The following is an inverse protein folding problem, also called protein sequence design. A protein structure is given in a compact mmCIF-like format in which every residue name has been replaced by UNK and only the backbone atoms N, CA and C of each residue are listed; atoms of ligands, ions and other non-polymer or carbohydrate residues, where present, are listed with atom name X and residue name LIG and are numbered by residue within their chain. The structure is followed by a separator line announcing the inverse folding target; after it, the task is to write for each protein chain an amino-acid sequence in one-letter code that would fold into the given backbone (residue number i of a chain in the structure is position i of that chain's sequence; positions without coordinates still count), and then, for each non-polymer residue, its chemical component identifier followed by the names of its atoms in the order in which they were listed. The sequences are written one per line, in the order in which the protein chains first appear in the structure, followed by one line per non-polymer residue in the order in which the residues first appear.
data_IF_018497072808
#
_entry.id   IF_018497072808
#
_cell.length_a   1.000
_cell.length_b   1.000
_cell.length_c   1.000
_cell.angle_alpha   90.00
_cell.angle_beta   90.00
_cell.angle_gamma   90.00
#
_symmetry.space_group_name_H-M   'P 1'
#
loop_
_entity.id
_entity.type
_entity.pdbx_description
1 polymer ?
#
# COMPACT_ATOMS: atom_id res chain seq x y z
N UNK A 1 -11.02 -15.63 -14.28
CA UNK A 1 -9.90 -16.83 -15.06
C UNK A 1 -9.11 -17.21 -14.49
N UNK A 2 -8.19 -18.80 -13.86
CA UNK A 2 -7.17 -19.01 -13.59
C UNK A 2 -6.23 -19.11 -14.67
N UNK A 3 -4.85 -18.92 -14.40
CA UNK A 3 -3.82 -19.01 -15.22
C UNK A 3 -2.73 -20.58 -14.19
N UNK A 4 -2.71 -21.03 -15.06
CA UNK A 4 -1.67 -22.58 -14.88
C UNK A 4 -0.88 -22.46 -15.88
N UNK A 5 0.73 -22.92 -15.15
CA UNK A 5 1.74 -22.68 -15.47
C UNK A 5 2.98 -23.84 -14.44
N UNK A 6 3.99 -24.06 -15.18
CA UNK A 6 5.23 -25.05 -14.26
C UNK A 6 6.27 -24.35 -14.38
N UNK A 7 6.99 -23.77 -13.19
CA UNK A 7 8.04 -22.77 -13.60
C UNK A 7 8.82 -23.23 -12.24
N UNK A 8 10.64 -22.75 -12.33
CA UNK A 8 11.31 -22.98 -11.01
C UNK A 8 11.49 -22.09 -10.34
N UNK A 9 11.89 -21.73 -9.07
CA UNK A 9 12.00 -20.36 -8.21
C UNK A 9 13.63 -20.21 -8.41
N UNK A 10 13.78 -18.88 -8.88
CA UNK A 10 14.52 -18.03 -8.99
C UNK A 10 15.36 -17.11 -7.99
N UNK A 11 16.63 -17.53 -6.75
CA UNK A 11 16.66 -16.43 -5.80
C UNK A 11 17.64 -15.53 -6.59
N UNK A 12 17.39 -14.32 -6.28
CA UNK A 12 17.85 -12.89 -6.42
C UNK A 12 18.36 -12.76 -5.05
N UNK A 13 19.79 -12.40 -4.93
CA UNK A 13 19.54 -12.36 -3.42
C UNK A 13 18.87 -12.96 -2.37
N UNK A 14 18.55 -12.07 -1.10
CA UNK A 14 17.84 -12.42 -0.26
C UNK A 14 16.36 -12.64 -0.41
N UNK A 15 15.92 -13.06 -1.96
CA UNK A 15 13.86 -12.51 -2.31
C UNK A 15 14.45 -14.12 -3.33
N UNK A 16 13.38 -14.73 -3.21
CA UNK A 16 12.98 -15.76 -4.66
C UNK A 16 11.52 -15.12 -4.88
N UNK A 17 11.73 -15.34 -6.14
CA UNK A 17 10.75 -15.19 -7.57
C UNK A 17 10.36 -16.30 -8.36
N UNK A 18 9.22 -16.80 -9.17
CA UNK A 18 8.59 -17.46 -9.92
C UNK A 18 8.67 -16.47 -11.29
N UNK A 19 9.44 -16.77 -12.44
CA UNK A 19 8.89 -16.03 -13.97
C UNK A 19 7.79 -16.60 -14.18
N UNK A 20 6.63 -15.54 -14.83
CA UNK A 20 5.51 -16.22 -15.87
C UNK A 20 6.54 -16.12 -17.03
N UNK A 21 6.05 -17.69 -17.43
CA UNK A 21 6.42 -17.84 -18.97
C UNK A 21 5.55 -17.17 -20.05
N UNK A 22 4.81 -16.52 -20.06
CA UNK A 22 3.93 -15.71 -20.93
C UNK A 22 3.94 -14.23 -20.72
N UNK A 23 3.31 -13.46 -21.44
CA UNK A 23 3.46 -12.19 -21.94
C UNK A 23 2.37 -11.80 -20.70
N UNK A 24 2.63 -11.28 -19.53
CA UNK A 24 1.12 -10.76 -18.83
C UNK A 24 -0.10 -9.92 -19.59
N UNK A 25 0.99 -8.93 -19.85
CA UNK A 25 0.11 -7.22 -20.56
C UNK A 25 -0.88 -8.30 -21.70
N UNK A 26 -0.90 -9.42 -22.81
CA UNK A 26 -1.30 -10.11 -24.02
C UNK A 26 -2.40 -10.86 -23.20
N UNK A 27 -2.03 -11.52 -22.49
CA UNK A 27 -2.84 -12.43 -21.94
C UNK A 27 -4.09 -11.91 -20.26
N UNK A 28 -3.62 -11.05 -19.79
CA UNK A 28 -4.49 -10.24 -18.84
C UNK A 28 -5.02 -8.98 -19.04
N UNK A 29 -4.33 -8.46 -19.98
CA UNK A 29 -5.04 -7.46 -20.82
C UNK A 29 -4.77 -6.08 -19.26
N UNK A 30 -3.71 -6.49 -18.49
CA UNK A 30 -3.73 -5.24 -17.27
C UNK A 30 -2.01 -5.22 -17.42
N UNK A 31 -1.70 -4.40 -16.65
CA UNK A 31 -0.17 -3.55 -16.76
C UNK A 31 0.12 -3.05 -15.46
N UNK A 32 1.32 -2.83 -15.05
CA UNK A 32 1.60 -2.33 -13.50
C UNK A 32 1.65 -3.15 -12.73
N UNK A 33 1.33 -3.24 -11.01
CA UNK A 33 1.37 -3.98 -10.33
C UNK A 33 -0.12 -4.74 -9.90
N UNK A 34 0.26 -5.88 -10.99
CA UNK A 34 -1.29 -6.46 -10.39
C UNK A 34 -1.54 -7.20 -9.52
N UNK A 35 -2.61 -6.90 -8.77
CA UNK A 35 -2.82 -8.18 -7.79
C UNK A 35 -3.48 -9.34 -8.20
N UNK A 36 -2.81 -10.56 -7.32
CA UNK A 36 -3.29 -11.88 -7.90
C UNK A 36 -2.94 -12.71 -6.89
N UNK A 37 -4.13 -13.93 -6.30
CA UNK A 37 -4.28 -15.00 -5.34
C UNK A 37 -3.59 -16.03 -6.14
N UNK A 38 -2.43 -16.32 -5.66
CA UNK A 38 -1.49 -17.83 -6.50
C UNK A 38 -1.51 -18.89 -5.34
N UNK A 39 -1.33 -19.90 -5.77
CA UNK A 39 -1.53 -20.94 -5.75
C UNK A 39 -0.42 -22.25 -5.80
N UNK A 40 0.64 -22.81 -4.99
CA UNK A 40 1.78 -23.31 -5.43
C UNK A 40 1.76 -24.33 -4.17
N UNK A 41 1.56 -25.79 -4.26
CA UNK A 41 1.94 -27.20 -3.81
C UNK A 41 1.06 -26.83 -2.38
N UNK A 42 -0.04 -26.66 -2.94
CA UNK A 42 -1.55 -26.67 -1.80
C UNK A 42 -1.07 -25.32 -1.01
N UNK A 43 0.04 -24.34 -1.07
CA UNK A 43 -0.28 -23.56 0.03
C UNK A 43 -0.87 -21.85 -1.25
N UNK A 44 -1.81 -21.33 -0.63
CA UNK A 44 -2.57 -20.10 -0.76
C UNK A 44 -2.16 -19.00 -0.59
N UNK A 45 -1.31 -17.79 -1.02
CA UNK A 45 -0.92 -16.67 -0.54
C UNK A 45 -1.67 -15.63 -1.50
N UNK A 46 -1.93 -14.57 -1.29
CA UNK A 46 -2.02 -13.10 -2.42
C UNK A 46 -0.76 -12.62 -2.03
N UNK A 47 -0.25 -12.03 -3.55
CA UNK A 47 0.82 -11.05 -3.83
C UNK A 47 0.32 -9.80 -5.02
N UNK A 48 1.32 -9.09 -5.14
CA UNK A 48 1.28 -8.56 -6.28
C UNK A 48 2.30 -8.67 -7.43
N UNK A 49 2.40 -8.77 -8.64
CA UNK A 49 3.10 -9.24 -9.39
C UNK A 49 4.26 -8.15 -10.04
N UNK A 50 5.50 -8.63 -10.10
CA UNK A 50 6.21 -7.48 -10.16
C UNK A 50 6.69 -7.26 -11.60
N UNK A 51 6.48 -6.57 -12.36
CA UNK A 51 6.57 -6.18 -13.51
C UNK A 51 8.20 -6.04 -13.65
N UNK A 52 9.06 -6.58 -14.78
CA UNK A 52 10.75 -6.11 -15.15
C UNK A 52 10.78 -5.71 -16.67
N UNK A 53 8.98 -5.02 -17.31
CA UNK A 53 8.94 -4.31 -18.61
C UNK A 53 8.74 -5.71 -19.70
N UNK A 54 8.07 -4.67 -20.55
CA UNK A 54 7.80 -5.78 -21.98
C UNK A 54 7.02 -6.99 -21.72
N UNK A 55 5.94 -7.01 -20.76
CA UNK A 55 5.43 -8.06 -20.71
C UNK A 55 5.65 -8.87 -19.32
N UNK A 56 6.92 -8.53 -19.01
CA UNK A 56 7.64 -10.07 -18.05
C UNK A 56 7.00 -9.25 -16.73
N UNK A 57 6.64 -10.70 -15.97
CA UNK A 57 6.11 -10.40 -14.95
C UNK A 57 6.81 -11.53 -14.01
N UNK A 58 6.93 -11.19 -12.67
CA UNK A 58 7.44 -12.43 -11.57
C UNK A 58 6.59 -12.44 -10.46
N UNK A 59 6.66 -13.42 -9.86
CA UNK A 59 5.86 -13.52 -8.83
C UNK A 59 6.71 -13.68 -7.61
N UNK A 60 6.64 -12.58 -6.87
CA UNK A 60 7.75 -13.03 -5.13
C UNK A 60 7.18 -14.15 -4.59
N UNK A 61 8.07 -14.90 -4.25
CA UNK A 61 7.45 -16.14 -3.22
C UNK A 61 8.06 -15.72 -2.02
N UNK A 62 7.13 -15.94 -0.76
CA UNK A 62 6.99 -15.26 0.38
C UNK A 62 7.82 -16.60 0.94
N UNK A 63 8.50 -16.26 2.24
CA UNK A 63 9.39 -16.88 2.69
C UNK A 63 8.96 -18.35 3.89
N UNK A 64 7.59 -18.32 4.22
CA UNK A 64 6.78 -19.59 4.46
C UNK A 64 6.68 -20.12 3.34
N UNK A 65 6.69 -19.69 2.18
CA UNK A 65 6.51 -20.61 0.83
C UNK A 65 7.83 -21.13 1.11
N UNK A 66 8.94 -20.27 0.83
CA UNK A 66 10.48 -20.57 0.48
C UNK A 66 10.68 -21.89 1.56
N UNK A 67 10.24 -22.38 2.72
CA UNK A 67 9.97 -23.02 3.64
C UNK A 67 9.24 -24.42 3.40
N UNK A 68 8.52 -24.76 2.39
CA UNK A 68 7.67 -25.51 2.53
C UNK A 68 7.87 -26.04 0.64
N UNK A 69 8.33 -25.54 -0.14
CA UNK A 69 8.57 -25.34 -1.48
C UNK A 69 10.37 -26.24 -1.76
N UNK A 70 10.35 -27.63 -2.73
CA UNK A 70 11.49 -27.38 -3.35
C UNK A 70 11.95 -26.43 -4.16
N UNK A 71 12.98 -25.90 -4.62
CA UNK A 71 13.87 -25.31 -5.72
C UNK A 71 14.34 -25.38 -6.52
N UNK A 72 14.91 -26.88 -6.60
CA UNK A 72 15.45 -27.74 -7.56
C UNK A 72 13.99 -28.71 -8.25
N UNK A 73 13.26 -28.21 -7.99
CA UNK A 73 11.74 -29.18 -8.64
C UNK A 73 10.67 -27.87 -9.56
N UNK A 74 10.56 -28.56 -10.61
CA UNK A 74 9.64 -27.80 -11.50
C UNK A 74 8.06 -27.44 -10.34
N UNK A 75 7.52 -26.57 -10.12
CA UNK A 75 6.49 -26.00 -9.72
C UNK A 75 5.23 -25.47 -10.27
N UNK A 76 3.98 -26.76 -9.91
CA UNK A 76 2.82 -26.35 -10.88
C UNK A 76 2.13 -25.29 -9.73
N UNK A 77 2.16 -24.10 -10.92
CA UNK A 77 1.45 -22.34 -10.51
C UNK A 77 0.50 -22.36 -10.80
N UNK A 78 -0.28 -22.04 -9.58
CA UNK A 78 -1.82 -21.27 -10.40
C UNK A 78 -1.98 -19.75 -9.91
N UNK A 79 -2.89 -18.88 -10.43
CA UNK A 79 -2.70 -17.51 -9.80
C UNK A 79 -4.18 -17.44 -10.74
N UNK A 80 -5.32 -16.36 -9.69
CA UNK A 80 -5.95 -15.78 -10.33
C UNK A 80 -5.78 -13.99 -9.89
N UNK A 81 -5.96 -13.30 -11.12
CA UNK A 81 -6.01 -11.90 -11.25
C UNK A 81 -6.87 -11.24 -9.85
N UNK A 82 -7.07 -10.48 -9.31
CA UNK A 82 -7.95 -10.30 -7.51
C UNK A 82 -8.14 -8.62 -7.87
N UNK A 83 -9.06 -7.95 -7.49
CA UNK A 83 -9.07 -6.66 -7.90
C UNK A 83 -8.61 -5.90 -6.40
N UNK A 84 -7.80 -6.60 -5.39
CA UNK A 84 -7.01 -6.03 -4.55
C UNK A 84 -6.74 -7.43 -3.47
N UNK A 85 -5.99 -7.20 -2.71
CA UNK A 85 -5.38 -8.09 -1.72
C UNK A 85 -5.94 -8.13 -0.51
N UNK A 86 -6.98 -9.36 -0.60
CA UNK A 86 -7.88 -9.53 0.58
C UNK A 86 -6.91 -9.24 2.36
N UNK A 87 -5.83 -9.21 2.43
CA UNK A 87 -5.38 -8.74 3.77
C UNK A 87 -5.63 -7.38 4.31
N UNK A 88 -5.68 -6.62 3.01
CA UNK A 88 -5.94 -5.32 3.42
C UNK A 88 -6.98 -4.43 2.47
N UNK A 89 -7.61 -5.03 2.01
CA UNK A 89 -8.90 -4.46 1.07
C UNK A 89 -10.27 -4.18 1.94
N UNK A 90 -10.98 -3.51 2.01
CA UNK A 90 -12.56 -2.98 2.72
C UNK A 90 -13.80 -4.28 2.56
N UNK A 91 -12.94 -4.81 1.59
CA UNK A 91 -13.79 -6.49 1.16
C UNK A 91 -13.03 -7.40 1.90
N UNK A 92 -12.26 -7.40 2.57
CA UNK A 92 -11.31 -8.73 3.29
C UNK A 92 -12.10 -9.26 4.33
N UNK A 93 -12.47 -10.37 3.94
CA UNK A 93 -13.10 -11.41 5.25
C UNK A 93 -12.42 -11.45 6.45
N UNK A 94 -11.16 -10.34 6.90
CA UNK A 94 -10.39 -10.05 7.80
C UNK A 94 -10.79 -8.54 8.45
N UNK A 95 -11.10 -7.93 7.39
CA UNK A 95 -11.43 -6.32 8.05
C UNK A 95 -12.92 -6.46 8.53
N UNK A 96 -12.81 -5.62 9.82
CA UNK A 96 -13.64 -5.61 10.87
C UNK A 96 -14.76 -3.96 10.28
N UNK A 97 -14.26 -3.35 8.98
CA UNK A 97 -14.33 -2.35 8.72
C UNK A 97 -14.66 -2.06 7.23
N UNK A 98 -15.62 -1.28 6.91
CA UNK A 98 -16.22 -1.00 5.64
C UNK A 98 -16.40 0.36 5.35
N UNK A 99 -16.60 0.60 4.15
CA UNK A 99 -17.08 2.26 4.07
C UNK A 99 -18.08 3.01 4.69
N UNK A 100 -19.31 1.92 4.97
CA UNK A 100 -20.35 2.43 5.60
C UNK A 100 -19.94 2.26 7.33
N UNK A 101 -18.98 1.38 7.82
CA UNK A 101 -18.72 1.38 8.63
C UNK A 101 -17.26 1.59 9.15
N UNK A 102 -16.90 2.64 8.64
CA UNK A 102 -15.18 2.72 9.08
C UNK A 102 -14.37 2.64 10.40
N UNK A 103 -13.53 2.55 10.88
CA UNK A 103 -12.91 2.61 12.17
C UNK A 103 -13.19 3.09 13.16
N UNK A 104 -13.51 4.76 12.84
CA UNK A 104 -14.26 5.87 13.43
C UNK A 104 -14.66 6.64 11.97
N UNK A 105 -15.61 8.01 12.69
CA UNK A 105 -15.32 9.18 11.53
C UNK A 105 -14.67 10.47 12.30
N UNK A 106 -14.29 11.11 11.04
CA UNK A 106 -13.21 11.88 11.04
C UNK A 106 -14.21 13.09 11.32
N UNK A 107 -13.95 13.65 12.54
CA UNK A 107 -14.76 15.23 13.06
C UNK A 107 -13.27 16.12 13.27
N UNK A 108 -12.34 15.44 13.72
CA UNK A 108 -11.23 16.12 14.09
C UNK A 108 -9.96 15.11 14.28
N UNK A 109 -8.49 15.85 14.16
CA UNK A 109 -7.17 15.25 14.47
C UNK A 109 -6.69 15.69 15.56
N UNK A 110 -6.31 14.17 16.29
CA UNK A 110 -5.44 14.36 17.31
C UNK A 110 -3.81 14.30 17.33
N UNK A 111 -3.24 15.24 17.38
CA UNK A 111 -1.51 15.11 16.92
C UNK A 111 -1.10 13.85 17.28
N UNK A 112 -0.44 13.39 16.80
CA UNK A 112 0.65 11.79 17.33
C UNK A 112 1.92 12.63 16.59
N UNK A 113 3.23 12.65 17.43
CA UNK A 113 4.61 12.65 17.14
C UNK A 113 5.07 11.55 16.73
N UNK A 114 5.56 11.25 15.48
CA UNK A 114 6.22 10.30 15.25
C UNK A 114 7.38 9.86 16.36
N UNK A 115 6.95 8.51 16.44
CA UNK A 115 8.03 7.71 17.64
C UNK A 115 9.61 7.79 16.86
N UNK A 116 9.73 7.57 15.31
CA UNK A 116 10.93 7.41 15.01
C UNK A 116 10.91 8.07 13.31
N UNK A 117 11.94 8.34 13.09
CA UNK A 117 12.47 8.88 11.64
C UNK A 117 11.66 7.51 10.62
N UNK A 118 11.23 7.99 9.70
CA UNK A 118 10.58 6.96 8.44
C UNK A 118 9.22 6.32 9.10
N UNK A 119 9.02 6.93 10.16
CA UNK A 119 7.10 6.20 10.37
C UNK A 119 6.21 7.17 9.95
N UNK A 120 6.24 8.49 9.02
CA UNK A 120 5.58 9.18 8.50
C UNK A 120 3.99 8.90 8.43
N UNK A 121 4.28 8.06 7.52
CA UNK A 121 2.90 7.42 7.07
C UNK A 121 2.28 6.11 7.90
N UNK A 122 2.53 5.56 8.55
CA UNK A 122 2.00 5.42 10.07
C UNK A 122 1.27 6.11 10.57
N UNK A 123 2.40 7.29 11.19
CA UNK A 123 1.52 8.02 12.02
C UNK A 123 0.58 9.08 11.33
N UNK A 124 0.53 9.28 9.95
CA UNK A 124 -0.74 9.85 9.59
C UNK A 124 -1.81 8.96 9.20
N UNK A 125 -2.00 7.88 8.82
CA UNK A 125 -2.60 6.82 9.49
C UNK A 125 -3.91 6.71 10.62
N UNK A 126 -2.42 6.55 11.81
CA UNK A 126 -3.33 6.71 13.32
C UNK A 126 -3.41 8.08 13.65
N UNK A 127 -3.23 8.89 13.14
CA UNK A 127 -3.99 10.41 13.36
C UNK A 127 -5.22 10.29 13.05
N UNK A 128 -5.38 9.77 11.67
CA UNK A 128 -6.59 9.27 11.24
C UNK A 128 -7.47 8.52 11.33
N UNK A 129 -7.05 7.38 12.19
CA UNK A 129 -7.62 6.41 12.82
C UNK A 129 -7.95 6.10 14.09
N UNK A 130 -7.61 7.24 14.69
CA UNK A 130 -7.52 7.48 16.06
C UNK A 130 -7.05 6.03 17.15
N UNK A 131 -5.78 5.71 16.25
CA UNK A 131 -5.63 4.35 17.10
C UNK A 131 -3.74 4.62 17.31
N UNK A 132 -3.04 3.73 17.99
CA UNK A 132 -1.63 4.46 18.17
C UNK A 132 -1.17 3.74 16.76
N UNK A 133 0.37 4.17 16.71
CA UNK A 133 1.24 3.97 15.60
C UNK A 133 1.86 2.88 15.71
N UNK A 134 1.90 1.91 16.74
CA UNK A 134 2.60 0.49 17.03
C UNK A 134 1.20 -0.48 16.59
N UNK A 135 -0.04 -0.46 16.49
CA UNK A 135 -0.95 -0.67 15.96
C UNK A 135 -1.17 -0.69 14.56
N UNK A 136 -0.89 0.30 13.56
CA UNK A 136 -0.93 0.49 12.27
C UNK A 136 0.61 -0.27 12.00
N UNK A 137 1.42 -0.05 12.37
CA UNK A 137 2.48 -0.58 12.33
C UNK A 137 2.06 -2.13 12.03
N UNK A 138 1.48 -2.97 13.05
CA UNK A 138 1.23 -4.05 12.84
C UNK A 138 0.07 -4.41 11.85
N UNK A 139 -0.30 -3.83 11.56
CA UNK A 139 -1.80 -4.17 10.40
C UNK A 139 -1.36 -3.60 9.24
N UNK A 140 -0.29 -2.63 9.00
CA UNK A 140 0.23 -2.45 7.63
C UNK A 140 1.53 -3.38 7.42
N UNK A 141 1.92 -4.13 8.40
CA UNK A 141 3.18 -4.86 8.16
C UNK A 141 4.45 -4.51 8.02
N UNK A 142 4.47 -2.80 7.97
CA UNK A 142 5.54 -2.32 7.42
C UNK A 142 6.30 -1.51 8.66
N UNK A 143 7.57 -1.45 8.69
CA UNK A 143 8.73 -0.65 9.80
C UNK A 143 8.86 0.10 9.23
N UNK A 144 10.02 1.26 9.50
CA UNK A 144 10.37 1.88 9.76
C UNK A 144 10.76 2.49 8.05
N UNK A 145 10.53 3.53 7.62
CA UNK A 145 10.62 4.04 5.61
C UNK A 145 9.84 2.89 5.15
N UNK A 146 9.16 2.25 5.14
CA UNK A 146 8.49 1.24 4.29
C UNK A 146 6.92 1.55 3.80
N UNK A 147 6.37 2.88 4.57
CA UNK A 147 5.25 3.15 4.44
C UNK A 147 5.22 3.86 2.65
N UNK A 148 4.96 2.82 1.88
CA UNK A 148 4.20 3.28 0.42
C UNK A 148 3.34 3.94 0.04
N UNK A 149 3.40 4.58 -0.16
CA UNK A 149 1.52 5.29 -1.06
C UNK A 149 0.76 4.37 -1.23
N UNK A 150 0.87 3.04 -2.15
CA UNK A 150 0.00 1.77 -1.75
C UNK A 150 -0.13 0.92 -0.55
N UNK A 151 0.58 0.75 0.82
CA UNK A 151 0.34 0.38 1.49
C UNK A 151 -0.43 1.73 2.35
N UNK A 152 -0.33 3.04 2.02
CA UNK A 152 -1.43 4.31 2.68
C UNK A 152 -2.73 3.57 2.24
N UNK A 153 -2.64 4.27 1.14
CA UNK A 153 -3.83 3.17 0.07
C UNK A 153 -4.81 1.98 0.84
N UNK A 154 -4.10 1.30 0.77
CA UNK A 154 -4.44 -0.40 1.22
C UNK A 154 -5.00 -0.23 3.08
N UNK A 155 -4.16 0.62 3.18
CA UNK A 155 -4.41 0.56 5.16
C UNK A 155 -5.33 1.42 5.28
N UNK A 156 -6.01 2.70 4.43
CA UNK A 156 -7.02 3.33 4.48
C UNK A 156 -8.49 2.62 3.60
N UNK A 157 -8.46 1.57 2.70
CA UNK A 157 -9.27 0.49 2.80
C UNK A 157 -9.80 -0.22 3.70
N UNK A 158 -8.62 -0.69 4.53
CA UNK A 158 -8.79 -1.64 6.00
C UNK A 158 -9.49 -0.83 6.66
N UNK A 159 -9.45 -0.21 6.91
CA UNK A 159 -10.10 1.27 8.16
C UNK A 159 -11.60 1.93 7.74
N UNK A 160 -11.63 1.27 6.09
CA UNK A 160 -13.20 1.57 5.96
C UNK A 160 -13.25 3.08 5.50
N UNK A 161 -12.06 3.74 5.28
CA UNK A 161 -12.11 5.41 4.92
C UNK A 161 -12.49 5.31 3.26
N UNK A 162 -13.43 6.03 2.84
CA UNK A 162 -13.50 6.50 1.54
C UNK A 162 -12.45 7.69 1.07
N UNK A 163 -11.91 7.08 0.03
CA UNK A 163 -10.64 8.11 -0.64
C UNK A 163 -10.75 8.36 -2.03
N UNK A 164 -10.20 9.18 -2.68
CA UNK A 164 -9.87 9.61 -4.08
C UNK A 164 -8.55 9.31 -4.68
N UNK A 165 -7.99 8.34 -5.57
CA UNK A 165 -7.21 8.29 -6.12
C UNK A 165 -6.01 9.92 -5.46
N UNK A 166 -4.65 9.35 -5.97
CA UNK A 166 -4.05 10.85 -5.27
C UNK A 166 -4.22 11.41 -6.90
N UNK A 167 -3.73 12.90 -6.48
CA UNK A 167 -4.29 14.24 -7.13
C UNK A 167 -2.89 14.59 -7.02
N UNK A 168 -1.84 15.05 -8.34
CA UNK A 168 -0.94 15.49 -8.50
C UNK A 168 -0.92 17.04 -8.61
N UNK A 169 0.07 18.10 -8.12
CA UNK A 169 -0.78 19.14 -7.54
C UNK A 169 0.73 20.12 -8.64
N UNK A 170 2.02 19.09 -9.28
CA UNK A 170 2.71 20.00 -9.79
C UNK A 170 3.36 21.25 -9.96
N UNK A 171 3.41 21.41 -8.15
CA UNK A 171 4.02 22.45 -7.52
C UNK A 171 2.85 24.02 -7.97
N UNK A 172 1.91 23.28 -8.08
CA UNK A 172 0.51 24.97 -8.27
C UNK A 172 0.02 25.04 -7.18
N UNK A 173 -0.89 26.08 -6.85
CA UNK A 173 -1.40 26.13 -5.54
C UNK A 173 -2.35 25.62 -6.04
N UNK A 174 -3.21 24.17 -5.09
CA UNK A 174 -4.51 24.44 -4.90
C UNK A 174 -5.24 24.29 -4.03
N UNK A 175 -6.61 24.41 -3.98
CA UNK A 175 -7.64 24.30 -2.83
C UNK A 175 -7.69 22.54 -2.37
N UNK A 176 -7.36 22.93 -1.37
CA UNK A 176 -6.95 21.09 -0.68
C UNK A 176 -8.48 20.53 0.06
N UNK A 177 -8.84 19.66 -0.51
CA UNK A 177 -10.38 19.17 0.65
C UNK A 177 -10.40 19.05 1.90
N UNK A 178 -10.95 19.07 2.55
CA UNK A 178 -11.69 19.22 4.03
C UNK A 178 -10.39 18.30 4.72
N UNK A 179 -10.02 16.80 4.32
CA UNK A 179 -9.15 16.07 4.68
C UNK A 179 -8.62 15.40 3.70
N UNK A 180 -7.26 15.56 4.00
CA UNK A 180 -6.27 14.66 3.09
C UNK A 180 -5.10 14.41 3.38
N UNK A 181 -4.47 13.39 2.96
CA UNK A 181 -3.05 13.04 3.67
C UNK A 181 -2.11 14.10 2.05
N UNK A 182 -1.54 14.67 2.36
CA UNK A 182 -0.26 15.24 1.78
C UNK A 182 1.11 14.52 1.65
N UNK A 183 1.75 14.35 0.32
CA UNK A 183 2.94 14.19 -0.14
C UNK A 183 3.90 15.60 -0.59
N UNK A 184 4.48 15.42 0.52
CA UNK A 184 5.66 16.43 0.20
C UNK A 184 6.96 16.37 -0.17
N UNK A 185 7.69 16.98 -0.46
CA UNK A 185 8.95 17.45 -1.13
C UNK A 185 9.96 17.18 0.32
N UNK A 186 10.25 16.28 0.71
CA UNK A 186 11.02 16.06 2.24
C UNK A 186 12.92 16.64 1.50
N UNK A 187 13.77 16.61 2.61
CA UNK A 187 15.11 16.61 1.87
C UNK A 187 16.22 15.81 1.65
N UNK A 188 15.79 14.22 1.55
CA UNK A 188 16.06 13.45 1.29
C UNK A 188 15.10 12.18 0.39
N UNK A 189 13.94 12.22 1.09
CA UNK A 189 12.72 11.50 0.94
C UNK A 189 11.59 12.17 0.77
N UNK A 190 10.42 11.22 0.21
CA UNK A 190 9.11 12.05 0.25
C UNK A 190 8.64 11.98 1.20
N UNK A 191 8.08 12.79 1.78
CA UNK A 191 7.65 13.11 3.49
C UNK A 191 5.87 13.16 3.37
N UNK A 192 5.46 12.61 4.60
CA UNK A 192 3.18 12.54 4.72
C UNK A 192 3.23 12.71 5.99
N UNK A 193 2.08 13.62 5.69
CA UNK A 193 1.82 14.64 7.03
C UNK A 193 0.07 15.26 6.41
N UNK A 194 -0.74 14.61 7.45
CA UNK A 194 -2.29 15.72 7.22
C UNK A 194 -2.74 16.83 7.18
N UNK A 195 -3.27 17.46 6.14
CA UNK A 195 -4.14 18.59 6.27
C UNK A 195 -5.85 18.40 6.58
N UNK A 196 -5.96 18.96 7.26
CA UNK A 196 -7.61 18.56 8.29
C UNK A 196 -8.49 20.30 8.37
N UNK A 197 -9.01 21.09 7.72
CA UNK A 197 -9.90 22.23 7.54
C UNK A 197 -8.81 23.32 7.78
N UNK A 198 -7.84 23.74 6.73
CA UNK A 198 -6.89 24.48 7.05
C UNK A 198 -5.48 24.39 7.85
N UNK A 199 -5.88 23.08 8.64
CA UNK A 199 -4.20 22.59 9.49
C UNK A 199 -3.54 21.66 9.11
N UNK A 200 -2.61 21.67 9.02
CA UNK A 200 -1.45 20.49 8.75
C UNK A 200 -0.91 20.03 10.16
N UNK A 201 -1.14 18.37 10.17
CA UNK A 201 -0.54 17.51 11.48
C UNK A 201 0.99 17.06 10.84
N UNK A 202 2.06 17.59 10.84
CA UNK A 202 3.10 16.79 10.68
C UNK A 202 3.89 16.25 11.01
N UNK A 203 3.92 14.98 11.32
CA UNK A 203 4.47 13.68 12.64
C UNK A 203 6.05 14.61 12.66
N UNK A 204 6.56 14.88 11.86
CA UNK A 204 7.99 15.63 12.35
C UNK A 204 7.91 16.86 12.82
N UNK A 205 7.00 17.93 12.39
CA UNK A 205 7.37 19.45 12.65
C UNK A 205 5.85 19.91 13.62
N UNK A 206 5.48 19.22 14.01
CA UNK A 206 4.31 19.25 14.53
C UNK A 206 2.77 19.86 13.76
N UNK A 207 2.09 20.84 14.66
CA UNK A 207 1.14 21.07 14.01
C UNK A 207 1.56 22.74 13.48
N UNK A 208 0.66 22.52 12.00
CA UNK A 208 1.63 24.08 11.29
C UNK A 208 0.20 24.68 10.54
N UNK A 209 0.29 26.17 10.71
CA UNK A 209 -1.08 26.49 9.86
C UNK A 209 -0.99 26.50 8.30
N UNK A 210 0.87 26.55 8.02
CA UNK A 210 0.58 26.60 6.57
C UNK A 210 1.81 25.22 5.78
N UNK A 211 1.69 25.47 4.66
CA UNK A 211 2.81 24.13 4.00
C UNK A 211 3.06 25.11 2.99
N UNK A 212 4.72 25.49 1.94
CA UNK A 212 4.92 25.76 1.13
C UNK A 212 4.41 24.94 -0.15
N UNK A 213 3.55 25.10 -1.05
CA UNK A 213 2.52 24.72 -1.99
C UNK A 213 3.51 24.08 -2.82
N UNK A 214 4.71 25.08 -3.16
CA UNK A 214 5.79 24.56 -4.07
C UNK A 214 6.52 23.14 -3.39
N UNK A 215 6.45 22.48 -2.36
CA UNK A 215 6.58 21.47 -1.89
C UNK A 215 5.57 20.07 -2.05
N UNK A 216 4.75 21.20 -1.69
CA UNK A 216 3.67 19.73 -2.30
C UNK A 216 3.43 18.59 -3.50
N UNK A 217 3.48 17.43 -3.39
CA UNK A 217 3.99 16.90 -4.24
C UNK A 217 2.93 16.37 -5.32
N UNK A 218 1.90 15.75 -4.57
CA UNK A 218 0.28 15.35 -4.29
C UNK A 218 -0.62 15.46 -3.04
N UNK A 219 -1.80 14.99 -3.13
CA UNK A 219 -2.45 14.70 -2.41
C UNK A 219 -3.53 13.35 -2.31
N UNK A 220 -4.20 13.20 -1.23
CA UNK A 220 -4.91 11.73 -1.23
C UNK A 220 -6.49 12.32 -0.57
N UNK A 221 -7.66 12.68 -0.68
CA UNK A 221 -8.49 13.06 -0.30
C UNK A 221 -9.06 12.17 0.48
N UNK A 222 -9.86 12.12 1.61
CA UNK A 222 -10.29 11.36 2.62
C UNK A 222 -11.64 12.21 2.46
N UNK A 223 -12.85 11.10 2.60
CA UNK A 223 -14.32 11.61 2.26
C UNK A 223 -14.39 11.91 3.72
N UNK A 224 -14.90 12.58 3.98
CA UNK A 224 -15.12 12.86 5.79
C UNK A 224 -16.77 13.90 6.08
#
# INVERSE_FOLDING_TARGET
MIYNFKSIVHKEGNRAFIKIPFNVWEKCGQKGLIPVKVEISDISFECKLVPKGNGIYYIPVIKEVCKKIDFDNELDVHFKIIDGLSRINSNSPYSPYSQEHSIRKIDGITYIKQPHNGCCGQTCLAMLAGISVEEVIKIMKSSKHQASISKVIETLDYFGFSHKKPAYTKGRNVQLPKCCIINVRGENKSHLSIYYDGIYYDPTQGILPVYPYENLISYIEICV
#
